data_IF_721364595071
#
_entry.id   IF_721364595071
#
_cell.length_a   1.000
_cell.length_b   1.000
_cell.length_c   1.000
_cell.angle_alpha   90.00
_cell.angle_beta   90.00
_cell.angle_gamma   90.00
#
_symmetry.space_group_name_H-M   'P 1'
#
loop_
_entity.id
_entity.type
_entity.pdbx_description
1 polymer ?
#
# COMPACT_ATOMS: atom_id res chain seq x y z
N UNK A 1 0.55 19.81 7.37
CA UNK A 1 -0.03 20.22 6.52
C UNK A 1 0.46 19.54 5.36
N UNK A 2 0.11 20.08 3.92
CA UNK A 2 0.60 19.88 2.51
C UNK A 2 2.04 20.12 2.19
N UNK A 3 2.59 21.01 2.73
CA UNK A 3 3.76 21.57 2.50
C UNK A 3 4.38 20.59 3.37
N UNK A 4 4.25 20.70 4.41
CA UNK A 4 5.81 19.85 5.43
C UNK A 4 5.47 18.14 4.38
N UNK A 5 4.22 17.91 3.93
CA UNK A 5 4.21 16.85 3.51
C UNK A 5 4.64 16.61 2.03
N UNK A 6 4.92 17.45 1.10
CA UNK A 6 5.58 17.82 -0.46
C UNK A 6 6.93 17.75 0.36
N UNK A 7 7.68 18.67 1.27
CA UNK A 7 8.97 18.56 1.65
C UNK A 7 9.89 17.22 1.99
N UNK A 8 8.78 16.36 2.98
CA UNK A 8 9.04 14.90 3.29
C UNK A 8 9.09 13.90 1.91
N UNK A 9 8.07 14.35 0.95
CA UNK A 9 8.49 13.56 -0.43
C UNK A 9 9.82 14.07 -0.91
N UNK A 10 9.91 15.59 -1.40
CA UNK A 10 11.10 15.81 -1.86
C UNK A 10 12.23 15.19 -1.37
N UNK A 11 12.46 14.91 0.38
CA UNK A 11 13.28 14.83 0.98
C UNK A 11 13.93 13.17 0.72
N UNK A 12 13.01 12.40 0.79
CA UNK A 12 12.58 11.06 0.27
C UNK A 12 13.44 10.71 -1.11
N UNK A 13 13.32 11.33 -2.14
CA UNK A 13 13.78 11.43 -3.40
C UNK A 13 15.14 11.86 -3.78
N UNK A 14 15.55 12.99 -2.76
CA UNK A 14 16.99 13.14 -2.94
C UNK A 14 17.71 11.81 -2.10
N UNK A 15 17.36 11.53 -0.97
CA UNK A 15 17.97 10.40 -0.47
C UNK A 15 18.35 9.48 -1.49
N UNK A 16 16.83 8.95 -1.96
CA UNK A 16 16.93 8.09 -2.96
C UNK A 16 17.89 7.82 -3.79
N UNK A 17 18.36 9.13 -4.13
CA UNK A 17 19.24 9.63 -5.43
C UNK A 17 20.11 9.04 -5.33
N UNK A 18 20.65 9.83 -3.97
CA UNK A 18 21.83 9.53 -3.28
C UNK A 18 22.52 7.89 -3.20
N UNK A 19 20.91 7.17 -3.04
CA UNK A 19 21.75 5.43 -3.12
C UNK A 19 21.13 5.12 -1.68
N UNK A 20 20.29 5.98 -0.79
CA UNK A 20 20.24 5.90 0.57
C UNK A 20 18.99 4.95 0.50
N UNK A 21 19.17 4.06 1.54
CA UNK A 21 18.21 3.04 2.03
C UNK A 21 17.01 3.87 3.43
N UNK A 22 15.95 4.05 2.65
CA UNK A 22 14.68 5.02 3.60
C UNK A 22 13.88 3.71 3.91
N UNK A 23 13.75 3.66 5.53
CA UNK A 23 12.84 3.15 6.10
C UNK A 23 11.59 3.99 6.51
N UNK A 24 10.32 3.62 5.67
CA UNK A 24 9.52 4.68 6.26
C UNK A 24 8.26 3.60 7.18
N UNK A 25 7.69 4.21 7.92
CA UNK A 25 6.28 3.64 8.67
C UNK A 25 5.02 4.25 8.71
N UNK A 26 4.46 4.16 8.02
CA UNK A 26 3.33 5.26 8.21
C UNK A 26 1.93 5.02 7.78
N UNK A 27 0.99 5.15 7.87
CA UNK A 27 -0.75 5.18 7.63
C UNK A 27 -1.26 5.55 6.34
N UNK A 28 -0.35 6.92 5.95
CA UNK A 28 -1.08 8.05 4.97
C UNK A 28 -0.40 7.32 3.45
N UNK A 29 -1.79 6.98 2.75
CA UNK A 29 -1.70 6.52 1.27
C UNK A 29 -1.12 7.28 0.64
N UNK A 30 -0.78 8.94 0.70
CA UNK A 30 -0.31 9.91 -0.27
C UNK A 30 1.22 9.77 -0.14
N UNK A 31 1.94 9.42 0.93
CA UNK A 31 3.27 9.19 0.81
C UNK A 31 3.80 7.56 0.11
N UNK A 32 2.79 6.96 0.14
CA UNK A 32 2.99 5.62 -0.14
C UNK A 32 3.76 5.95 -1.64
N UNK A 33 3.13 6.60 -2.60
CA UNK A 33 3.36 7.04 -4.30
C UNK A 33 5.06 7.20 -4.18
N UNK A 34 6.00 7.13 -3.60
CA UNK A 34 7.22 7.44 -3.49
C UNK A 34 8.26 6.14 -2.85
N UNK A 35 7.69 4.97 -2.08
CA UNK A 35 7.67 4.07 -2.13
C UNK A 35 7.93 3.16 -3.19
N UNK A 36 9.41 2.43 -2.90
CA UNK A 36 9.63 1.13 -3.86
C UNK A 36 9.23 -0.02 -3.71
N UNK A 37 8.80 -0.42 -2.38
CA UNK A 37 8.72 -1.56 -2.02
C UNK A 37 7.86 -1.31 -0.75
N UNK A 38 6.60 -2.15 -0.48
CA UNK A 38 5.79 -2.06 0.66
C UNK A 38 5.66 -3.41 1.65
N UNK A 39 5.73 -3.26 2.62
CA UNK A 39 5.22 -4.04 4.00
C UNK A 39 4.59 -4.05 4.58
N UNK A 40 3.44 -4.87 4.51
CA UNK A 40 2.71 -5.46 5.41
C UNK A 40 2.58 -6.05 6.41
N UNK A 41 2.36 -5.62 7.73
CA UNK A 41 2.48 -6.39 8.92
C UNK A 41 1.04 -6.17 9.80
N UNK A 42 0.72 -7.74 9.62
CA UNK A 42 -0.53 -7.94 10.61
C UNK A 42 -0.47 -8.71 12.09
N UNK A 43 -0.62 -8.25 13.60
CA UNK A 43 -0.91 -9.24 14.21
C UNK A 43 1.17 -9.71 14.64
N UNK A 44 1.65 -8.78 14.28
CA UNK A 44 3.17 -8.94 14.65
C UNK A 44 3.83 -9.82 13.82
N UNK A 45 3.31 -9.88 12.66
CA UNK A 45 4.05 -10.73 11.75
C UNK A 45 3.99 -10.33 10.05
N UNK A 46 4.89 -10.24 9.48
CA UNK A 46 4.42 -10.00 8.17
C UNK A 46 3.33 -10.61 7.51
N UNK A 47 2.49 -9.70 7.07
CA UNK A 47 1.12 -10.15 6.09
C UNK A 47 1.22 -10.34 4.23
N UNK A 48 2.21 -9.38 4.08
CA UNK A 48 2.50 -8.62 2.84
C UNK A 48 3.52 -8.11 2.30
N UNK A 49 4.78 -8.60 1.37
CA UNK A 49 6.44 -7.68 1.24
C UNK A 49 5.95 -7.92 -0.48
N UNK A 50 6.74 -6.50 -0.72
CA UNK A 50 6.47 -6.75 -2.54
C UNK A 50 6.37 -5.71 -3.13
N UNK A 51 6.67 -5.38 -4.47
CA UNK A 51 6.63 -3.98 -5.29
C UNK A 51 5.64 -3.07 -4.68
N UNK A 52 5.24 -2.01 -4.49
CA UNK A 52 4.21 -1.23 -4.20
C UNK A 52 2.91 -1.63 -4.63
N UNK A 53 3.00 -0.91 -6.09
CA UNK A 53 1.50 -1.76 -6.73
C UNK A 53 1.22 -3.33 -7.15
N UNK A 54 2.07 -3.92 -6.46
CA UNK A 54 1.65 -5.73 -6.50
C UNK A 54 0.82 -5.68 -4.57
N UNK A 55 1.50 -4.69 -4.11
CA UNK A 55 0.52 -5.12 -2.95
C UNK A 55 -0.32 -4.15 -2.32
N UNK A 56 -0.46 -3.00 -3.28
CA UNK A 56 -1.84 -2.30 -2.97
C UNK A 56 -3.22 -3.32 -3.41
N UNK A 57 -2.82 -3.44 -5.11
CA UNK A 57 -3.86 -4.26 -5.86
C UNK A 57 -3.89 -5.57 -4.72
N UNK A 58 -3.17 -5.79 -4.41
CA UNK A 58 -4.06 -7.28 -3.18
C UNK A 58 -4.72 -7.06 -2.02
N UNK A 59 -4.27 -5.72 -1.36
CA UNK A 59 -5.15 -5.16 -0.48
C UNK A 59 -6.03 -4.62 -0.99
N UNK A 60 -6.57 -3.85 -2.25
CA UNK A 60 -8.08 -3.85 -2.55
C UNK A 60 -8.63 -4.81 -2.84
N UNK A 61 -7.94 -5.78 -3.28
CA UNK A 61 -8.81 -6.96 -4.04
C UNK A 61 -9.52 -7.77 -2.54
N UNK A 62 -8.67 -7.95 -1.32
CA UNK A 62 -8.97 -7.96 -0.05
C UNK A 62 -10.32 -7.68 0.50
N UNK A 63 -10.46 -6.21 0.18
CA UNK A 63 -11.35 -5.48 0.95
C UNK A 63 -12.57 -5.31 -0.31
N UNK A 64 -12.37 -5.98 -0.97
CA UNK A 64 -13.71 -5.93 -2.27
C UNK A 64 -14.98 -6.66 -1.36
N UNK A 65 -16.36 -6.42 -1.04
CA UNK A 65 -16.93 -7.32 -0.60
C UNK A 65 -17.23 -8.18 -1.16
N UNK A 66 -17.34 -9.41 -0.87
CA UNK A 66 -17.71 -10.53 -1.66
C UNK A 66 -19.32 -10.62 -2.70
N UNK A 67 -19.13 -10.11 -3.89
CA UNK A 67 -20.58 -10.19 -4.19
C UNK A 67 -20.93 -11.68 -4.46
N UNK A 68 -21.76 -11.85 -2.94
CA UNK A 68 -22.36 -13.05 -3.32
C UNK A 68 -23.53 -13.39 -4.85
N UNK A 69 -22.99 -14.16 -5.64
CA UNK A 69 -23.67 -14.62 -6.38
C UNK A 69 -25.30 -15.14 -5.81
N UNK A 70 -26.37 -14.51 -5.56
CA UNK A 70 -27.48 -15.23 -5.65
C UNK A 70 -28.02 -16.21 -6.59
N UNK A 71 -27.60 -17.38 -6.47
CA UNK A 71 -28.20 -18.68 -7.25
C UNK A 71 -29.24 -18.33 -7.88
N UNK A 72 -29.28 -18.06 -8.96
CA UNK A 72 -30.73 -18.37 -9.84
C UNK A 72 -32.00 -19.74 -9.79
N UNK A 73 -31.26 -20.72 -9.10
CA UNK A 73 -31.76 -21.96 -9.22
C UNK A 73 -32.80 -22.41 -8.02
N UNK A 74 -33.85 -21.51 -8.08
CA UNK A 74 -35.06 -21.42 -6.82
C UNK A 74 -36.13 -21.77 -8.12
N UNK A 75 -37.09 -22.68 -7.77
CA UNK A 75 -37.82 -22.87 -8.90
C UNK A 75 -37.78 -23.55 -10.22
N UNK A 76 -37.49 -24.93 -10.45
CA UNK A 76 -38.19 -26.01 -11.55
C UNK A 76 -37.75 -27.40 -10.86
#
# INVERSE_FOLDING_TARGET
DDVGERALVAAINDLKQRGTTVFLITHRMNILQVVDKLLVMREGSVAMYGPRQQVLTALQQQQAPAVKKSNPNALN
#
